data_IF_547202095627
#
_entry.id   IF_547202095627
#
_cell.length_a   1.000
_cell.length_b   1.000
_cell.length_c   1.000
_cell.angle_alpha   90.00
_cell.angle_beta   90.00
_cell.angle_gamma   90.00
#
_symmetry.space_group_name_H-M   'P 1'
#
loop_
_entity.id
_entity.type
_entity.pdbx_description
1 polymer ?
#
# COMPACT_ATOMS: atom_id res chain seq x y z
N UNK A 1 -21.40 -14.48 -3.11
CA UNK A 1 -19.98 -14.53 -3.10
C UNK A 1 -19.19 -14.20 -4.71
N UNK A 2 -18.36 -12.83 -4.74
CA UNK A 2 -17.22 -13.07 -6.10
C UNK A 2 -16.65 -13.97 -6.24
N UNK A 3 -16.02 -13.80 -7.17
CA UNK A 3 -14.91 -15.32 -7.61
C UNK A 3 -15.90 -16.35 -7.87
N UNK A 4 -16.78 -16.15 -8.59
CA UNK A 4 -18.14 -17.74 -9.08
C UNK A 4 -18.29 -18.15 -7.77
N UNK A 5 -18.38 -18.21 -6.52
CA UNK A 5 -18.57 -18.48 -5.53
C UNK A 5 -17.34 -19.54 -4.56
N UNK A 6 -16.25 -19.18 -5.41
CA UNK A 6 -15.16 -19.99 -4.38
C UNK A 6 -14.76 -19.28 -3.15
N UNK A 7 -15.01 -20.35 -1.98
CA UNK A 7 -15.00 -19.64 -0.29
C UNK A 7 -13.70 -19.32 -0.55
N UNK A 8 -12.74 -19.78 -1.19
CA UNK A 8 -11.21 -19.99 -0.95
C UNK A 8 -10.78 -18.84 -1.03
N UNK A 9 -10.99 -18.71 -1.91
CA UNK A 9 -10.62 -17.24 -3.60
C UNK A 9 -11.19 -15.70 -2.67
N UNK A 10 -12.23 -16.41 -2.73
CA UNK A 10 -12.91 -15.11 -2.38
C UNK A 10 -12.33 -14.75 -0.59
N UNK A 11 -11.85 -15.83 -0.02
CA UNK A 11 -11.22 -15.39 1.10
C UNK A 11 -9.95 -14.61 1.41
N UNK A 12 -9.60 -15.32 0.06
CA UNK A 12 -7.46 -14.97 0.02
C UNK A 12 -8.06 -13.67 -0.36
N UNK A 13 -8.87 -13.48 -1.82
CA UNK A 13 -8.52 -11.53 -1.91
C UNK A 13 -9.41 -10.72 -0.90
N UNK A 14 -10.45 -11.23 -0.32
CA UNK A 14 -10.53 -10.00 0.97
C UNK A 14 -9.54 -9.66 1.77
N UNK A 15 -8.59 -11.02 2.27
CA UNK A 15 -7.47 -10.95 3.33
C UNK A 15 -6.88 -9.66 2.54
N UNK A 16 -6.38 -10.24 1.20
CA UNK A 16 -5.04 -9.04 0.48
C UNK A 16 -5.94 -7.55 0.52
N UNK A 17 -6.99 -7.40 0.21
CA UNK A 17 -7.80 -5.96 -0.12
C UNK A 17 -7.58 -5.16 1.40
N UNK A 18 -7.88 -5.88 2.60
CA UNK A 18 -8.01 -5.65 3.58
C UNK A 18 -6.77 -5.09 3.95
N UNK A 19 -5.09 -5.59 3.90
CA UNK A 19 -3.74 -5.12 3.69
C UNK A 19 -3.50 -4.29 3.11
N UNK A 20 -3.82 -3.89 1.93
CA UNK A 20 -3.78 -2.78 0.85
C UNK A 20 -3.71 -1.26 1.19
N UNK A 21 -4.44 -0.89 2.27
CA UNK A 21 -4.46 0.31 2.64
C UNK A 21 -3.42 0.50 3.20
N UNK A 22 -3.04 -0.23 4.51
CA UNK A 22 -1.69 -0.31 5.26
C UNK A 22 -0.09 -0.36 4.53
N UNK A 23 -0.24 -1.17 3.21
CA UNK A 23 0.55 -1.66 1.96
C UNK A 23 0.59 -0.18 1.29
N UNK A 24 -0.38 0.62 0.69
CA UNK A 24 -0.31 2.01 0.07
C UNK A 24 0.17 2.49 0.77
N UNK A 25 -0.08 2.82 2.13
CA UNK A 25 0.61 4.48 2.51
C UNK A 25 1.88 3.85 3.23
N UNK A 26 2.35 2.61 3.24
CA UNK A 26 4.11 2.53 2.97
C UNK A 26 4.43 2.82 1.79
N UNK A 27 3.99 2.49 0.86
CA UNK A 27 4.66 2.79 -0.35
C UNK A 27 4.15 4.45 -0.83
N UNK A 28 3.20 5.15 -0.38
CA UNK A 28 3.57 6.94 -0.46
C UNK A 28 4.40 6.83 0.52
N UNK A 29 4.60 6.64 1.80
CA UNK A 29 5.46 7.09 2.70
C UNK A 29 7.04 7.18 2.10
N UNK A 30 7.21 5.65 1.33
CA UNK A 30 8.58 5.39 1.17
C UNK A 30 9.03 6.12 -0.42
N UNK A 31 8.43 6.51 -1.02
CA UNK A 31 8.43 7.50 -2.17
C UNK A 31 8.49 9.14 -1.41
N UNK A 32 7.42 9.57 -1.05
CA UNK A 32 8.13 10.73 -0.44
C UNK A 32 9.48 10.96 0.43
N UNK A 33 10.01 9.69 1.16
CA UNK A 33 11.32 10.31 2.05
C UNK A 33 12.90 10.12 0.63
N UNK A 34 12.07 9.05 0.07
CA UNK A 34 13.34 8.69 -0.85
C UNK A 34 13.18 10.15 -1.77
N UNK A 35 12.33 10.73 -2.06
CA UNK A 35 12.08 11.86 -3.28
C UNK A 35 12.66 13.36 -1.98
N UNK A 36 12.74 13.58 -0.79
CA UNK A 36 13.05 14.04 -0.28
C UNK A 36 14.49 13.95 0.48
N UNK A 37 15.27 12.58 -0.07
CA UNK A 37 16.72 12.38 0.21
C UNK A 37 17.46 12.69 -1.25
N UNK A 38 16.83 12.77 -2.37
CA UNK A 38 17.20 13.63 -3.80
C UNK A 38 17.76 14.77 -4.07
N UNK A 39 19.14 14.85 -4.17
CA UNK A 39 19.40 16.51 -4.95
C UNK A 39 18.54 17.06 -5.44
N UNK A 40 18.67 18.43 -5.13
CA UNK A 40 17.36 19.36 -5.74
C UNK A 40 16.78 19.14 -6.68
N UNK A 41 18.46 19.24 -7.89
CA UNK A 41 18.58 18.92 -9.18
C UNK A 41 17.20 17.56 -9.60
N UNK A 42 17.29 16.93 -9.11
CA UNK A 42 16.67 15.15 -9.21
C UNK A 42 15.31 15.88 -8.91
N UNK A 43 15.01 16.00 -7.50
CA UNK A 43 13.85 16.81 -7.09
C UNK A 43 12.59 17.40 -8.48
N UNK A 44 13.55 17.94 -8.77
CA UNK A 44 12.52 18.77 -10.15
C UNK A 44 12.88 18.28 -10.94
N UNK A 45 13.22 17.29 -11.44
CA UNK A 45 13.22 16.28 -12.90
C UNK A 45 12.18 15.50 -11.89
N UNK A 46 12.09 14.65 -10.93
CA UNK A 46 11.19 13.90 -10.74
C UNK A 46 10.05 14.22 -10.25
N UNK A 47 9.21 15.88 -9.90
CA UNK A 47 8.59 15.62 -9.11
C UNK A 47 7.10 15.60 -9.54
N UNK A 48 6.85 16.13 -11.13
CA UNK A 48 5.78 15.35 -11.47
C UNK A 48 5.36 14.08 -11.43
N UNK A 49 6.37 13.25 -11.13
CA UNK A 49 6.00 11.53 -11.15
C UNK A 49 5.58 10.61 -10.20
N UNK A 50 6.31 11.80 -9.09
CA UNK A 50 6.41 11.25 -7.86
C UNK A 50 4.83 11.84 -7.11
N UNK A 51 4.01 13.04 -7.66
CA UNK A 51 3.12 13.58 -7.10
C UNK A 51 1.89 12.83 -8.13
N UNK A 52 2.02 12.13 -9.50
CA UNK A 52 1.39 11.32 -9.88
C UNK A 52 1.37 9.40 -9.68
N UNK A 53 2.56 9.38 -9.02
CA UNK A 53 2.70 8.07 -8.09
C UNK A 53 1.65 8.08 -6.88
N UNK A 54 2.32 9.44 -5.93
CA UNK A 54 1.74 9.54 -4.86
C UNK A 54 0.06 9.67 -4.64
N UNK A 55 -0.66 10.51 -5.69
CA UNK A 55 -2.27 10.73 -6.05
C UNK A 55 -2.78 9.15 -6.27
N UNK A 56 -2.14 8.63 -7.33
CA UNK A 56 -2.52 7.41 -7.96
C UNK A 56 -2.44 6.08 -6.25
N UNK A 57 -1.63 6.01 -5.97
CA UNK A 57 -1.66 5.07 -4.46
C UNK A 57 -2.52 5.69 -3.60
N UNK A 58 -2.85 6.85 -3.38
CA UNK A 58 -3.90 7.77 -1.95
C UNK A 58 -5.18 7.60 -2.49
N UNK A 59 -5.67 7.80 -4.24
CA UNK A 59 -7.07 7.08 -4.66
C UNK A 59 -7.19 5.59 -4.64
N UNK A 60 -6.17 4.15 -4.67
CA UNK A 60 -6.08 3.34 -4.22
C UNK A 60 -6.41 3.15 -3.03
N UNK A 61 -5.77 3.40 -1.90
CA UNK A 61 -5.98 3.29 -0.70
C UNK A 61 -7.32 3.64 -0.08
N UNK A 62 -7.79 4.42 -0.58
CA UNK A 62 -9.09 4.98 -0.23
C UNK A 62 -10.09 4.18 -1.21
N UNK A 63 -9.98 3.80 -2.16
CA UNK A 63 -10.80 2.75 -2.93
C UNK A 63 -10.67 1.24 -1.86
N UNK A 64 -9.71 0.71 -1.46
CA UNK A 64 -9.58 -0.30 -0.80
C UNK A 64 -10.24 -0.40 0.74
N UNK A 65 -10.20 0.78 1.19
CA UNK A 65 -10.50 1.44 2.42
C UNK A 65 -11.79 1.29 2.40
N UNK A 66 -12.57 1.92 1.12
CA UNK A 66 -14.38 1.78 1.36
C UNK A 66 -14.65 0.21 1.08
N UNK A 67 -14.03 -0.66 0.22
CA UNK A 67 -14.28 -1.90 -0.15
C UNK A 67 -14.18 -3.00 1.37
N UNK A 68 -13.00 -2.35 2.09
CA UNK A 68 -13.12 -2.77 3.62
C UNK A 68 -13.81 -2.77 4.31
N UNK A 69 -14.90 -1.58 4.01
CA UNK A 69 -15.49 -0.73 5.32
C UNK A 69 -16.59 -1.75 4.89
N UNK A 70 -17.13 -2.29 3.40
CA UNK A 70 -18.12 -3.06 2.71
C UNK A 70 -17.97 -4.20 3.61
N UNK A 71 -16.63 -5.41 3.62
CA UNK A 71 -16.69 -6.26 4.21
C UNK A 71 -17.09 -6.38 5.70
N UNK A 72 -16.80 -5.55 5.94
CA UNK A 72 -16.86 -4.76 7.81
C UNK A 72 -18.00 -5.05 7.99
N UNK A 73 -18.75 -4.67 7.36
CA UNK A 73 -20.58 -4.41 7.60
C UNK A 73 -20.96 -5.87 7.25
N UNK A 74 -20.28 -6.75 6.32
CA UNK A 74 -20.56 -8.31 6.36
C UNK A 74 -20.40 -9.38 7.34
N UNK A 75 -19.82 -8.81 8.59
CA UNK A 75 -19.32 -9.54 9.49
C UNK A 75 -18.05 -9.90 9.86
N UNK A 76 -16.92 -9.29 8.61
CA UNK A 76 -15.70 -9.79 8.47
C UNK A 76 -15.20 -9.11 9.30
N UNK A 77 -13.99 -9.37 10.28
CA UNK A 77 -13.28 -8.81 10.92
C UNK A 77 -11.87 -8.46 10.44
N UNK A 78 -11.48 -7.01 10.59
CA UNK A 78 -10.41 -7.04 9.67
C UNK A 78 -8.77 -7.49 10.87
N UNK A 79 -9.04 -8.37 10.33
CA UNK A 79 -7.15 -9.00 10.99
C UNK A 79 -6.00 -9.16 10.60
N UNK A 80 -6.00 -8.54 9.13
CA UNK A 80 -4.91 -8.59 8.06
C UNK A 80 -4.45 -7.07 8.55
N UNK A 81 -4.95 -6.18 8.62
CA UNK A 81 -4.99 -4.63 8.52
C UNK A 81 -3.50 -4.63 9.52
N UNK A 82 -4.24 -5.00 10.76
CA UNK A 82 -3.00 -4.78 12.20
C UNK A 82 -1.78 -5.41 11.88
N UNK A 83 -2.04 -6.82 11.27
CA UNK A 83 -0.98 -7.34 10.83
C UNK A 83 0.44 -6.76 9.80
N UNK A 84 -0.38 -6.23 9.04
CA UNK A 84 0.78 -5.71 7.80
C UNK A 84 1.42 -4.46 8.51
N UNK A 85 0.23 -3.70 9.27
CA UNK A 85 0.73 -2.59 10.14
C UNK A 85 2.37 -2.72 11.21
N UNK A 86 1.67 -3.98 11.96
CA UNK A 86 3.11 -4.59 12.94
C UNK A 86 3.98 -5.45 11.65
N UNK A 87 4.44 -5.99 10.69
CA UNK A 87 4.96 -6.38 10.00
C UNK A 87 5.72 -4.81 9.80
N UNK A 88 5.09 -3.62 8.72
CA UNK A 88 6.12 -2.49 8.46
C UNK A 88 6.65 -2.09 9.51
N UNK A 89 5.80 -1.85 10.80
CA UNK A 89 6.54 -1.02 12.01
C UNK A 89 8.44 -1.45 12.16
N UNK A 90 8.74 -3.37 11.54
CA UNK A 90 9.75 -3.62 11.92
C UNK A 90 10.81 -2.69 11.06
N UNK A 91 9.87 -2.17 9.73
CA UNK A 91 10.90 -1.87 8.77
C UNK A 91 11.30 -0.35 9.60
N UNK A 92 10.82 0.40 10.50
CA UNK A 92 10.80 1.40 10.93
C UNK A 92 12.45 1.71 11.26
N UNK A 93 13.20 2.83 10.63
CA UNK A 93 14.69 2.73 10.89
C UNK A 93 15.62 2.13 10.05
N UNK A 94 14.91 1.51 9.12
CA UNK A 94 15.34 1.65 7.46
C UNK A 94 16.17 2.83 6.82
N UNK A 95 17.54 2.63 6.14
CA UNK A 95 17.85 3.42 4.77
C UNK A 95 15.94 3.77 3.55
N UNK A 96 16.14 5.05 4.05
CA UNK A 96 14.93 5.15 2.91
C UNK A 96 15.30 4.71 1.42
N UNK A 97 16.47 4.21 1.07
CA UNK A 97 16.42 3.48 -0.43
C UNK A 97 16.14 2.17 -0.21
N UNK A 98 16.31 1.32 0.55
CA UNK A 98 15.81 0.07 0.94
C UNK A 98 14.29 0.45 1.37
N UNK A 99 13.29 1.22 2.00
CA UNK A 99 12.07 1.20 1.51
C UNK A 99 11.11 1.14 0.11
N UNK A 100 12.04 2.62 -0.28
CA UNK A 100 12.01 2.65 -1.71
C UNK A 100 12.02 1.08 -2.80
N UNK A 101 12.79 0.43 -2.24
CA UNK A 101 13.24 -0.61 -2.92
C UNK A 101 12.27 -2.08 -2.59
N UNK A 102 11.70 -2.03 -1.47
CA UNK A 102 10.95 -3.00 -1.16
C UNK A 102 9.76 -2.26 -2.28
N UNK A 103 9.45 -1.16 -2.02
CA UNK A 103 7.87 -0.58 -3.11
C UNK A 103 8.01 -1.16 -4.13
N UNK A 104 9.39 -0.51 -4.81
CA UNK A 104 9.31 -0.94 -6.17
C UNK A 104 9.80 -2.41 -6.61
N UNK A 105 9.69 -3.34 -5.45
CA UNK A 105 9.85 -4.75 -6.17
C UNK A 105 7.88 -5.23 -5.81
N UNK A 106 7.56 -4.28 -4.83
CA UNK A 106 5.75 -4.98 -4.70
C UNK A 106 5.12 -4.52 -5.55
N UNK A 107 5.71 -3.18 -6.65
CA UNK A 107 5.24 -2.25 -7.50
C UNK A 107 5.18 -3.21 -8.70
N UNK A 108 6.35 -3.96 -8.84
CA UNK A 108 6.78 -4.76 -10.22
C UNK A 108 5.80 -5.91 -10.31
N UNK A 109 5.48 -6.44 -8.94
CA UNK A 109 4.95 -7.95 -8.53
C UNK A 109 3.07 -7.80 -8.51
N UNK A 110 3.19 -6.43 -8.33
CA UNK A 110 1.69 -6.52 -8.47
C UNK A 110 0.60 -5.35 -9.28
#
# INVERSE_FOLDING_TARGET
>A
HWCDGDPFRSALFNALSMSFPVGEQFFIDSVRDGFKALPPEDQERFRAEVQGFVGQEATHRRLHALYNQHLERQGLDNRWGPRAAQRLQQLQGLDPRHALAITAANEHFT
#
